data_IF_488502209905
#
_entry.id   IF_488502209905
#
_cell.length_a   1.000
_cell.length_b   1.000
_cell.length_c   1.000
_cell.angle_alpha   90.00
_cell.angle_beta   90.00
_cell.angle_gamma   90.00
#
_symmetry.space_group_name_H-M   'P 1'
#
loop_
_entity.id
_entity.type
_entity.pdbx_description
1 polymer ?
#
# COMPACT_ATOMS: atom_id res chain seq x y z
N UNK A 1 51.81 -11.53 41.02
CA UNK A 1 51.45 -10.28 40.75
C UNK A 1 50.55 -10.77 39.34
N UNK A 2 49.38 -10.06 38.88
CA UNK A 2 48.21 -10.87 39.26
C UNK A 2 48.13 -10.55 37.36
N UNK A 3 47.38 -11.96 37.24
CA UNK A 3 47.12 -12.81 36.42
C UNK A 3 45.32 -12.61 35.82
N UNK A 4 45.29 -11.32 35.06
CA UNK A 4 43.94 -10.73 34.74
C UNK A 4 43.41 -11.34 33.25
N UNK A 5 42.49 -12.18 33.55
CA UNK A 5 42.31 -12.83 31.90
C UNK A 5 41.65 -11.60 31.26
N UNK A 6 41.77 -11.24 30.29
CA UNK A 6 41.69 -10.15 28.96
C UNK A 6 39.98 -10.19 28.80
N UNK A 7 39.32 -9.36 29.39
CA UNK A 7 38.09 -9.06 29.07
C UNK A 7 37.56 -8.70 27.79
N UNK A 8 37.04 -10.50 27.17
CA UNK A 8 36.50 -9.92 26.00
C UNK A 8 35.73 -9.37 25.77
N UNK A 9 35.61 -7.66 25.25
CA UNK A 9 34.13 -7.26 25.31
C UNK A 9 33.60 -6.78 24.50
N UNK A 10 32.63 -7.87 23.75
CA UNK A 10 31.85 -7.98 22.62
C UNK A 10 30.60 -6.38 22.86
N UNK A 11 30.27 -5.87 21.65
CA UNK A 11 29.62 -4.70 21.48
C UNK A 11 28.29 -5.28 20.34
N UNK A 12 27.26 -5.23 21.31
CA UNK A 12 26.57 -5.49 20.00
C UNK A 12 25.31 -4.34 20.08
N UNK A 13 24.87 -4.36 18.57
CA UNK A 13 24.13 -3.07 17.87
C UNK A 13 23.52 -4.13 17.05
N UNK A 14 21.93 -3.01 17.03
CA UNK A 14 20.93 -3.46 16.15
C UNK A 14 20.04 -1.91 15.44
N UNK A 15 19.50 -2.63 14.43
CA UNK A 15 18.55 -1.52 14.03
C UNK A 15 16.78 -1.98 13.83
N UNK A 16 16.17 -1.64 14.21
CA UNK A 16 15.00 -2.01 14.49
C UNK A 16 14.22 -0.83 12.73
N UNK A 17 13.42 -2.21 11.90
CA UNK A 17 13.06 -1.25 11.03
C UNK A 17 11.44 -1.45 11.15
N UNK A 18 10.70 -0.30 10.31
CA UNK A 18 9.18 -0.29 10.23
C UNK A 18 8.96 -0.74 9.68
N UNK A 19 7.97 -1.74 9.51
CA UNK A 19 7.13 -2.26 8.10
C UNK A 19 7.13 -0.98 7.12
N UNK A 20 6.62 -0.88 5.81
CA UNK A 20 6.85 0.02 4.46
C UNK A 20 5.93 -0.45 3.18
N UNK A 21 4.97 0.41 2.99
CA UNK A 21 4.75 0.37 1.31
C UNK A 21 5.23 1.36 0.61
N UNK A 22 5.47 0.70 -0.68
CA UNK A 22 6.07 1.40 -1.93
C UNK A 22 4.96 1.00 -2.79
N UNK A 23 4.68 2.27 -3.77
CA UNK A 23 4.48 2.23 -5.09
C UNK A 23 4.44 2.11 -6.38
N UNK A 24 4.35 1.74 -7.15
CA UNK A 24 4.82 1.69 -8.41
C UNK A 24 3.61 1.29 -9.39
N UNK A 25 2.98 2.60 -10.60
CA UNK A 25 3.79 3.99 -10.29
C UNK A 25 3.18 4.80 -8.57
N UNK A 26 4.02 5.74 -8.43
CA UNK A 26 4.17 6.65 -7.32
C UNK A 26 2.66 7.44 -7.12
N UNK A 27 2.45 7.60 -8.44
CA UNK A 27 0.85 8.38 -8.04
C UNK A 27 0.01 7.82 -9.84
N UNK A 28 -1.32 8.32 -9.48
CA UNK A 28 -2.14 7.52 -11.04
C UNK A 28 -2.66 8.82 -11.22
N UNK A 29 -2.68 8.67 -12.69
CA UNK A 29 -3.69 9.93 -13.59
C UNK A 29 -4.72 9.34 -14.87
N UNK A 30 -5.43 9.20 -14.17
CA UNK A 30 -6.86 8.99 -14.78
C UNK A 30 -6.61 9.67 -15.96
N UNK A 31 -6.81 9.34 -17.36
CA UNK A 31 -7.38 9.87 -18.32
C UNK A 31 -9.18 10.36 -18.62
N UNK A 32 -9.14 11.76 -19.25
CA UNK A 32 -10.90 11.63 -18.66
C UNK A 32 -11.59 10.70 -19.41
N UNK A 33 -12.55 9.96 -18.78
CA UNK A 33 -13.64 8.75 -19.66
C UNK A 33 -14.95 9.82 -19.75
N UNK A 34 -16.14 9.12 -20.30
CA UNK A 34 -17.15 9.28 -20.68
C UNK A 34 -18.09 8.94 -19.40
N UNK A 35 -19.32 9.57 -19.27
CA UNK A 35 -19.76 9.27 -17.91
C UNK A 35 -20.35 7.73 -17.89
N UNK A 36 -20.31 7.23 -16.88
CA UNK A 36 -20.79 5.50 -17.14
C UNK A 36 -19.91 5.00 -17.40
N UNK A 37 -19.10 5.09 -17.91
CA UNK A 37 -17.52 4.19 -18.38
C UNK A 37 -16.83 3.89 -17.41
N UNK A 38 -16.62 2.29 -17.16
CA UNK A 38 -15.55 2.23 -16.20
C UNK A 38 -14.09 2.29 -16.65
N UNK A 39 -12.80 3.08 -16.15
CA UNK A 39 -11.84 2.71 -16.84
C UNK A 39 -10.90 2.34 -15.55
N UNK A 40 -9.86 1.52 -16.07
CA UNK A 40 -9.08 0.68 -15.11
C UNK A 40 -7.86 0.68 -15.43
N UNK A 41 -6.91 0.85 -14.16
CA UNK A 41 -5.40 0.80 -14.06
C UNK A 41 -5.03 -0.23 -12.81
N UNK A 42 -3.61 -0.16 -12.90
CA UNK A 42 -2.74 -1.37 -12.25
C UNK A 42 -1.74 -0.73 -11.59
N UNK A 43 -1.21 -0.57 -10.18
CA UNK A 43 -0.80 -0.47 -9.80
C UNK A 43 0.21 -1.60 -8.67
N UNK A 44 1.68 -1.30 -8.59
CA UNK A 44 2.18 -2.59 -7.70
C UNK A 44 2.57 -2.02 -6.82
N UNK A 45 1.94 -2.60 -5.50
CA UNK A 45 2.25 -2.26 -3.82
C UNK A 45 3.60 -3.57 -3.58
N UNK A 46 4.38 -2.71 -3.17
CA UNK A 46 6.16 -3.45 -3.01
C UNK A 46 6.28 -3.15 -1.40
N UNK A 47 5.89 -4.34 -0.71
CA UNK A 47 6.16 -4.41 1.09
C UNK A 47 7.66 -3.93 1.08
N UNK A 48 7.72 -3.29 2.42
CA UNK A 48 9.35 -3.29 2.73
C UNK A 48 9.19 -3.70 4.53
N UNK A 49 10.42 -4.70 4.85
CA UNK A 49 10.49 -4.72 6.37
C UNK A 49 9.50 -5.25 6.85
N UNK A 50 7.87 -5.97 6.47
CA UNK A 50 7.42 -6.67 6.51
C UNK A 50 7.95 -8.21 7.64
N UNK A 51 7.92 -8.27 8.92
CA UNK A 51 8.50 -9.83 9.53
C UNK A 51 6.94 -10.49 9.51
N UNK A 52 6.09 -10.41 9.06
CA UNK A 52 4.96 -11.94 9.51
C UNK A 52 4.30 -11.16 8.22
N UNK A 53 3.73 -12.07 8.12
CA UNK A 53 1.91 -12.09 7.42
C UNK A 53 1.46 -11.14 7.68
N UNK A 54 1.20 -10.06 6.85
CA UNK A 54 -0.14 -8.92 7.30
C UNK A 54 -0.96 -8.53 6.29
N UNK A 55 -2.16 -8.44 6.21
CA UNK A 55 -3.51 -7.79 5.42
C UNK A 55 -3.37 -6.59 4.89
N UNK A 56 -3.38 -6.11 4.29
CA UNK A 56 -3.57 -4.76 3.52
C UNK A 56 -4.99 -4.09 3.85
N UNK A 57 -5.24 -3.34 4.09
CA UNK A 57 -6.40 -2.35 4.12
C UNK A 57 -6.56 -1.44 2.72
N UNK A 58 -7.63 -0.80 2.54
CA UNK A 58 -7.79 0.64 1.63
C UNK A 58 -9.17 1.08 2.29
N UNK A 59 -8.65 2.53 2.54
CA UNK A 59 -9.52 3.71 2.49
C UNK A 59 -9.90 3.99 1.13
N UNK A 60 -11.04 3.96 0.69
CA UNK A 60 -11.39 4.34 -0.76
C UNK A 60 -11.97 6.14 -0.35
N UNK A 61 -11.32 7.09 -1.39
CA UNK A 61 -12.44 8.37 -0.91
C UNK A 61 -14.00 8.44 -1.59
N UNK A 62 -14.19 9.05 -0.46
CA UNK A 62 -15.84 9.39 -0.65
C UNK A 62 -15.45 11.20 -1.88
N UNK A 63 -16.45 10.91 -2.38
CA UNK A 63 -16.21 12.33 -3.20
C UNK A 63 -17.58 12.93 -3.49
N UNK A 64 -17.16 14.46 -3.01
CA UNK A 64 -18.99 15.61 -2.44
C UNK A 64 -18.45 15.91 -4.46
N UNK A 65 -20.35 15.94 -4.50
CA UNK A 65 -20.51 16.61 -6.36
C UNK A 65 -21.16 18.18 -6.08
N UNK A 66 -20.94 18.21 -6.93
CA UNK A 66 -21.78 19.98 -7.04
C UNK A 66 -23.10 19.54 -6.42
N UNK A 67 -23.80 19.01 -6.71
CA UNK A 67 -25.26 18.65 -5.92
C UNK A 67 -25.60 18.34 -4.42
N UNK A 68 -24.05 18.58 -4.17
CA UNK A 68 -24.00 18.09 -2.24
C UNK A 68 -24.47 16.14 -2.37
N UNK A 69 -24.77 15.42 -3.25
CA UNK A 69 -24.78 14.20 -3.30
C UNK A 69 -22.71 13.59 -3.30
N UNK A 70 -22.92 12.35 -2.24
CA UNK A 70 -21.45 11.95 -2.05
C UNK A 70 -21.67 10.47 -2.73
N UNK A 71 -20.49 10.73 -3.39
CA UNK A 71 -20.01 9.29 -3.85
C UNK A 71 -19.09 8.17 -4.19
N UNK A 72 -18.85 7.25 -4.28
CA UNK A 72 -17.60 6.38 -4.49
C UNK A 72 -16.98 6.43 -5.80
N UNK A 73 -16.15 6.70 -6.53
CA UNK A 73 -16.26 6.42 -7.69
C UNK A 73 -15.05 5.66 -8.16
N UNK A 74 -14.53 4.98 -6.89
CA UNK A 74 -13.36 3.89 -7.24
C UNK A 74 -13.84 2.79 -7.00
N UNK A 75 -13.34 1.75 -7.49
CA UNK A 75 -13.03 0.32 -6.69
C UNK A 75 -12.05 -0.36 -6.79
N UNK A 76 -11.74 -0.78 -5.35
CA UNK A 76 -10.40 -1.63 -5.57
C UNK A 76 -10.64 -3.43 -6.07
N UNK A 77 -9.52 -4.12 -6.40
CA UNK A 77 -9.29 -5.43 -6.42
C UNK A 77 -8.08 -5.88 -6.25
N UNK A 78 -7.82 -6.51 -5.97
CA UNK A 78 -6.61 -7.97 -5.37
C UNK A 78 -6.31 -9.39 -6.01
N UNK A 79 -6.59 -9.30 -7.40
CA UNK A 79 -6.22 -10.75 -8.01
C UNK A 79 -5.61 -11.73 -7.83
N UNK A 80 -4.44 -11.59 -7.33
CA UNK A 80 -3.37 -12.31 -6.21
C UNK A 80 -3.75 -12.57 -4.49
N UNK A 81 -4.44 -11.74 -4.65
CA UNK A 81 -5.02 -11.83 -2.99
C UNK A 81 -4.23 -10.50 -2.18
N UNK A 82 -4.28 -10.17 -1.28
CA UNK A 82 -4.39 -8.78 -0.48
C UNK A 82 -3.38 -8.92 0.71
N UNK A 83 -2.68 -9.90 0.86
CA UNK A 83 -1.80 -10.64 1.85
C UNK A 83 -0.44 -9.98 1.38
N UNK A 84 0.24 -9.68 2.80
CA UNK A 84 1.84 -9.44 2.00
C UNK A 84 2.38 -10.97 2.79
N UNK A 85 2.82 -11.47 2.00
CA UNK A 85 3.74 -12.88 2.35
C UNK A 85 4.86 -12.77 1.94
N UNK A 86 5.97 -13.42 2.77
CA UNK A 86 7.16 -13.72 2.64
C UNK A 86 7.61 -14.95 1.46
N UNK A 87 8.23 -14.33 0.16
CA UNK A 87 8.80 -15.75 -0.70
C UNK A 87 9.66 -16.66 -0.17
N UNK A 88 9.92 -17.80 -0.51
CA UNK A 88 10.85 -18.25 -0.07
C UNK A 88 12.51 -17.85 -0.05
N UNK A 89 12.82 -16.72 -1.31
CA UNK A 89 13.77 -16.36 -1.22
C UNK A 89 13.89 -14.95 -0.20
N UNK A 90 13.48 -14.97 1.07
CA UNK A 90 13.32 -13.93 1.81
C UNK A 90 12.77 -12.52 1.35
N UNK A 91 12.10 -12.52 0.08
CA UNK A 91 11.60 -11.06 0.14
C UNK A 91 10.02 -11.52 0.14
N UNK A 92 9.80 -9.88 0.14
CA UNK A 92 8.03 -9.64 -0.20
C UNK A 92 7.73 -10.23 -1.43
N UNK A 93 7.03 -10.36 -1.56
CA UNK A 93 5.88 -10.71 -2.84
C UNK A 93 4.77 -9.39 -3.27
N UNK A 94 5.32 -9.07 -4.61
CA UNK A 94 4.64 -7.70 -4.93
C UNK A 94 2.80 -7.91 -5.34
N UNK A 95 2.25 -7.06 -4.14
CA UNK A 95 0.72 -7.27 -4.77
C UNK A 95 0.32 -6.35 -5.66
N UNK A 96 -0.65 -7.08 -6.52
CA UNK A 96 -1.03 -6.07 -7.99
C UNK A 96 -2.39 -5.57 -7.50
N UNK A 97 -2.43 -4.16 -7.76
CA UNK A 97 -4.06 -3.49 -6.78
C UNK A 97 -4.46 -2.92 -8.40
N UNK A 98 -5.56 -3.46 -8.42
CA UNK A 98 -6.47 -3.29 -9.67
C UNK A 98 -7.41 -2.40 -9.47
N UNK A 99 -7.50 -0.37 -9.89
CA UNK A 99 -7.69 0.35 -9.39
C UNK A 99 -9.32 0.83 -10.66
N UNK A 100 -9.86 0.55 -10.30
CA UNK A 100 -11.47 0.92 -11.29
C UNK A 100 -11.82 2.27 -11.28
N UNK A 101 -12.31 3.01 -11.62
CA UNK A 101 -13.05 4.59 -11.75
C UNK A 101 -14.42 4.21 -13.05
N UNK A 102 -15.30 4.70 -11.95
CA UNK A 102 -16.65 5.24 -12.52
C UNK A 102 -17.74 5.93 -12.26
N UNK A 103 -17.86 7.35 -13.00
CA UNK A 103 -18.85 7.67 -12.23
C UNK A 103 -20.28 8.31 -13.54
N UNK A 104 -21.29 8.45 -12.93
CA UNK A 104 -22.30 8.45 -13.89
C UNK A 104 -22.43 10.09 -13.91
N UNK A 105 -22.01 10.93 -12.81
CA UNK A 105 -22.36 12.02 -13.15
C UNK A 105 -20.54 12.85 -13.11
N UNK A 106 -20.75 14.12 -13.83
CA UNK A 106 -19.28 15.06 -13.65
C UNK A 106 -18.52 15.26 -12.69
N UNK A 107 -17.02 14.83 -12.66
CA UNK A 107 -16.78 14.51 -11.28
C UNK A 107 -15.29 15.08 -11.82
N UNK A 108 -15.00 15.87 -10.74
CA UNK A 108 -12.99 15.65 -11.06
C UNK A 108 -12.68 15.30 -9.57
N UNK A 109 -11.61 14.47 -9.29
CA UNK A 109 -10.86 14.15 -7.94
C UNK A 109 -9.09 14.22 -7.53
N UNK A 110 -9.34 15.51 -6.24
CA UNK A 110 -7.75 15.09 -6.48
C UNK A 110 -7.19 14.81 -4.86
N UNK A 111 -6.79 13.53 -4.54
CA UNK A 111 -6.40 13.22 -3.76
C UNK A 111 -5.46 11.58 -3.23
N UNK A 112 -5.95 11.09 -1.91
CA UNK A 112 -5.22 10.20 -1.30
C UNK A 112 -6.25 8.88 -1.10
N UNK A 113 -5.79 7.80 -1.72
CA UNK A 113 -5.97 6.69 -1.40
C UNK A 113 -5.24 6.30 -0.46
N UNK A 114 -5.73 5.08 1.11
CA UNK A 114 -5.16 5.33 2.30
C UNK A 114 -4.36 3.75 2.34
N UNK A 115 -3.77 3.41 1.94
CA UNK A 115 -3.16 1.72 2.12
C UNK A 115 -2.54 1.57 3.49
N UNK A 116 -3.42 0.49 4.59
CA UNK A 116 -2.66 0.02 5.69
C UNK A 116 -2.82 -1.32 6.04
N UNK A 117 -1.95 -1.72 7.09
CA UNK A 117 -1.73 -3.02 7.48
C UNK A 117 -3.18 -3.02 8.90
N UNK A 118 -2.89 -4.27 9.39
CA UNK A 118 -3.78 -4.07 10.65
C UNK A 118 -3.08 -3.37 11.94
N UNK A 119 -1.65 -3.18 11.97
CA UNK A 119 -1.11 -2.30 12.59
C UNK A 119 -0.94 -0.87 12.54
N UNK A 120 -2.07 -0.50 11.53
CA UNK A 120 -2.12 1.08 10.82
C UNK A 120 -0.70 1.49 10.35
N UNK A 121 0.18 0.78 10.03
CA UNK A 121 1.35 1.13 9.42
C UNK A 121 1.02 1.45 7.89
#
# INVERSE_FOLDING_TARGET
VNDSPSQYKIRLSGTVKSPKLNFDPPFLMLMPVPLGVETETDLSIIPQDYLRQSRIHIELPEVELEDGDRIYPFTVQFPEGQDVVLSSDGKHNQLICHISFRSSKPVSFLGNMCFTDEEEN
#
